data_IF_257988267609
#
_entry.id   IF_257988267609
#
_cell.length_a   1.000
_cell.length_b   1.000
_cell.length_c   1.000
_cell.angle_alpha   90.00
_cell.angle_beta   90.00
_cell.angle_gamma   90.00
#
_symmetry.space_group_name_H-M   'P 1'
#
loop_
_entity.id
_entity.type
_entity.pdbx_description
1 polymer ?
#
# COMPACT_ATOMS: atom_id res chain seq x y z
N UNK A 1 0.64 17.00 10.10
CA UNK A 1 1.27 17.13 11.52
C UNK A 1 1.57 17.37 12.49
N UNK A 2 1.25 17.32 13.87
CA UNK A 2 1.94 18.62 14.40
C UNK A 2 3.35 18.20 14.50
N UNK A 3 4.57 19.91 14.65
CA UNK A 3 5.38 19.90 14.55
C UNK A 3 6.39 18.92 15.71
N UNK A 4 5.52 19.43 17.15
CA UNK A 4 5.69 18.62 18.49
C UNK A 4 6.24 17.01 18.00
N UNK A 5 4.98 16.11 17.46
CA UNK A 5 5.05 14.67 16.94
C UNK A 5 5.87 14.69 16.14
N UNK A 6 6.55 14.98 15.34
CA UNK A 6 7.51 14.93 14.53
C UNK A 6 8.95 15.07 15.51
N UNK A 7 9.27 15.75 16.26
CA UNK A 7 10.31 15.80 17.03
C UNK A 7 10.30 14.41 17.64
N UNK A 8 9.23 14.31 18.44
CA UNK A 8 8.84 12.95 18.90
C UNK A 8 8.96 11.51 18.31
N UNK A 9 8.49 11.62 17.07
CA UNK A 9 9.57 10.33 16.08
C UNK A 9 10.86 10.28 16.19
N UNK A 10 11.31 11.89 16.12
CA UNK A 10 12.76 11.77 15.63
C UNK A 10 13.59 11.02 16.56
N UNK A 11 13.29 11.73 17.84
CA UNK A 11 13.74 10.93 18.62
C UNK A 11 13.72 9.44 19.15
N UNK A 12 12.38 8.87 19.04
CA UNK A 12 12.46 7.50 18.73
C UNK A 12 13.24 6.49 18.11
N UNK A 13 13.22 7.46 16.93
CA UNK A 13 14.34 6.82 15.69
C UNK A 13 15.48 6.88 16.05
N UNK A 14 16.15 7.77 16.41
CA UNK A 14 17.67 7.81 17.56
C UNK A 14 17.86 6.85 18.50
N UNK A 15 16.56 6.68 19.57
CA UNK A 15 17.07 5.78 20.16
C UNK A 15 16.81 3.83 20.10
N UNK A 16 15.93 4.02 18.94
CA UNK A 16 15.93 2.55 17.78
C UNK A 16 17.17 2.24 17.19
N UNK A 17 17.99 3.27 16.86
CA UNK A 17 19.59 3.30 16.21
C UNK A 17 19.22 3.26 14.23
N UNK A 18 18.04 3.29 14.33
CA UNK A 18 17.26 3.87 12.34
C UNK A 18 18.06 4.95 12.38
N UNK A 19 18.56 6.28 12.86
CA UNK A 19 18.95 7.52 12.41
C UNK A 19 20.66 7.49 13.73
N UNK A 20 21.36 8.17 13.10
CA UNK A 20 22.79 8.64 14.01
C UNK A 20 22.59 9.51 14.25
N UNK A 21 23.69 10.34 15.45
CA UNK A 21 23.47 11.64 16.37
C UNK A 21 23.67 12.36 15.63
N UNK A 22 24.13 12.19 14.01
CA UNK A 22 24.27 13.43 13.31
C UNK A 22 23.39 13.74 12.41
N UNK A 23 22.58 12.56 11.91
CA UNK A 23 21.48 13.00 11.25
C UNK A 23 20.44 13.40 12.40
N UNK A 24 20.23 13.41 13.11
CA UNK A 24 19.64 13.65 14.30
C UNK A 24 19.47 14.87 14.43
N UNK A 25 20.88 15.73 15.11
CA UNK A 25 20.87 17.06 15.38
C UNK A 25 20.57 17.70 14.12
N UNK A 26 20.89 17.30 12.99
CA UNK A 26 20.66 18.26 11.16
C UNK A 26 19.06 17.88 10.86
N UNK A 27 17.90 17.32 11.41
CA UNK A 27 16.38 17.19 11.70
C UNK A 27 16.22 18.05 12.34
N UNK A 28 16.55 18.01 13.66
CA UNK A 28 16.51 18.49 15.16
C UNK A 28 16.30 20.07 14.37
N UNK A 29 17.47 20.51 14.07
CA UNK A 29 17.88 21.81 13.81
C UNK A 29 16.48 22.44 12.79
N UNK A 30 16.35 21.73 11.69
CA UNK A 30 15.27 22.01 10.55
C UNK A 30 13.41 22.20 11.39
N UNK A 31 13.25 21.48 12.41
CA UNK A 31 11.96 21.22 12.77
C UNK A 31 11.77 22.31 14.19
N UNK A 32 12.50 22.29 14.81
CA UNK A 32 12.70 22.99 15.74
C UNK A 32 12.37 24.72 16.15
N UNK A 33 12.37 25.50 14.56
CA UNK A 33 11.90 26.87 14.09
C UNK A 33 10.33 26.28 14.14
N UNK A 34 9.78 25.74 13.58
CA UNK A 34 8.36 25.43 13.06
C UNK A 34 8.00 25.08 14.20
N UNK A 35 8.05 24.23 15.70
CA UNK A 35 7.78 23.97 16.61
C UNK A 35 7.57 25.29 17.49
N UNK A 36 8.03 26.56 17.25
CA UNK A 36 8.86 26.86 18.60
C UNK A 36 7.73 28.57 17.77
N UNK A 37 7.24 27.81 16.84
CA UNK A 37 6.13 29.43 16.15
C UNK A 37 4.72 28.94 16.24
N UNK A 38 4.40 27.27 16.33
CA UNK A 38 3.14 26.73 16.72
C UNK A 38 3.09 26.76 18.24
N UNK A 39 4.32 26.69 19.57
CA UNK A 39 4.10 26.97 20.65
C UNK A 39 3.36 28.42 21.33
N UNK A 40 4.07 29.68 20.60
CA UNK A 40 3.78 30.80 20.34
C UNK A 40 2.18 30.96 19.72
N UNK A 41 1.69 30.29 19.14
CA UNK A 41 0.00 30.65 18.11
C UNK A 41 -0.35 30.07 19.50
N UNK A 42 -0.59 28.81 20.05
CA UNK A 42 -1.22 28.44 20.92
C UNK A 42 -1.09 29.35 22.11
N UNK A 43 -0.20 29.58 22.25
CA UNK A 43 -0.03 30.59 23.61
C UNK A 43 -0.50 31.85 24.01
N UNK A 44 -0.99 32.62 22.27
CA UNK A 44 -1.73 33.93 22.51
C UNK A 44 -3.08 33.26 22.54
N UNK A 45 -3.92 31.87 21.77
CA UNK A 45 -5.04 32.13 21.67
C UNK A 45 -5.53 31.73 23.20
N UNK A 46 -4.82 31.04 24.32
CA UNK A 46 -4.71 30.98 25.98
C UNK A 46 -4.98 31.74 26.75
N UNK A 47 -3.89 33.38 26.01
CA UNK A 47 -3.80 34.17 26.89
C UNK A 47 -5.28 35.00 26.37
N UNK A 48 -5.97 35.28 24.88
CA UNK A 48 -7.05 35.09 24.90
C UNK A 48 -8.19 35.37 25.40
N UNK A 49 -8.13 33.97 25.81
CA UNK A 49 -9.64 33.59 26.54
C UNK A 49 -9.26 33.59 27.59
N UNK A 50 -8.31 34.13 28.96
CA UNK A 50 -8.35 34.57 29.91
C UNK A 50 -8.62 35.83 30.12
N UNK A 51 -8.47 36.99 29.43
CA UNK A 51 -8.66 38.06 29.41
C UNK A 51 -10.42 38.29 29.47
N UNK A 52 -11.29 37.86 28.43
CA UNK A 52 -12.97 37.26 28.07
C UNK A 52 -13.14 37.22 29.81
N UNK A 53 -12.26 36.16 30.31
CA UNK A 53 -12.96 35.40 31.52
C UNK A 53 -12.91 36.48 33.28
N UNK A 54 -12.01 37.25 32.86
CA UNK A 54 -12.33 38.37 33.86
C UNK A 54 -13.18 39.52 33.58
N UNK A 55 -13.71 40.05 32.91
CA UNK A 55 -14.45 40.73 31.98
C UNK A 55 -15.74 40.33 32.80
N UNK A 56 -16.12 39.02 32.66
CA UNK A 56 -17.18 38.08 32.74
C UNK A 56 -17.75 38.20 34.15
N UNK A 57 -16.26 38.36 35.49
CA UNK A 57 -16.92 38.17 36.65
C UNK A 57 -16.78 39.60 37.39
N UNK A 58 -16.47 40.80 36.72
CA UNK A 58 -16.73 41.85 37.03
C UNK A 58 -18.12 42.31 36.78
N UNK A 59 -19.10 41.98 35.77
CA UNK A 59 -19.96 42.58 35.59
C UNK A 59 -21.09 41.38 36.12
N UNK A 60 -20.93 40.37 36.57
CA UNK A 60 -21.78 39.46 37.82
C UNK A 60 -22.18 40.26 39.32
N UNK A 61 -21.05 41.00 39.61
CA UNK A 61 -21.33 41.36 40.71
C UNK A 61 -22.41 42.80 41.10
N UNK A 62 -21.88 43.38 39.82
CA UNK A 62 -23.39 44.58 40.03
C UNK A 62 -24.13 44.39 39.70
N UNK A 63 -25.34 43.20 39.56
CA UNK A 63 -26.69 42.61 39.29
C UNK A 63 -27.06 41.97 40.31
N UNK A 64 -26.35 42.09 41.72
CA UNK A 64 -27.41 41.32 42.71
C UNK A 64 -28.26 41.81 43.58
N UNK A 65 -29.03 42.97 42.78
CA UNK A 65 -30.58 43.25 44.15
C UNK A 65 -31.42 42.55 43.47
N UNK A 66 -31.77 42.24 44.34
CA UNK A 66 -33.33 41.44 44.83
C UNK A 66 -33.95 41.87 43.89
N UNK A 67 -35.12 41.31 42.92
CA UNK A 67 -36.41 41.36 43.30
C UNK A 67 -37.12 40.23 43.50
N UNK A 68 -38.08 40.14 44.29
CA UNK A 68 -39.43 39.41 44.50
C UNK A 68 -39.83 38.24 43.49
N UNK A 69 -40.19 37.03 44.42
CA UNK A 69 -40.40 36.00 43.61
C UNK A 69 -41.07 35.89 42.52
N UNK A 70 -40.99 35.10 41.46
CA UNK A 70 -41.32 34.36 40.04
C UNK A 70 -41.84 33.04 40.10
N UNK A 71 -42.75 32.76 39.71
CA UNK A 71 -43.98 30.96 39.93
C UNK A 71 -42.72 30.35 39.41
N UNK A 72 -42.57 29.26 40.31
CA UNK A 72 -41.59 28.32 40.33
C UNK A 72 -42.38 27.50 38.99
N UNK A 73 -43.08 27.45 38.06
CA UNK A 73 -42.90 26.82 36.73
C UNK A 73 -41.96 27.02 35.52
N UNK A 74 -40.68 28.40 35.56
CA UNK A 74 -40.31 28.17 34.98
C UNK A 74 -38.55 27.38 34.89
N UNK A 75 -38.68 27.03 35.90
CA UNK A 75 -37.63 26.35 35.83
C UNK A 75 -37.76 25.34 35.43
N UNK A 76 -38.91 24.36 35.91
CA UNK A 76 -38.57 23.04 35.08
C UNK A 76 -39.07 23.18 33.41
N UNK A 77 -39.11 24.03 32.67
CA UNK A 77 -39.20 24.21 31.45
C UNK A 77 -37.54 24.57 30.43
N UNK A 78 -36.93 25.22 31.76
CA UNK A 78 -35.75 25.70 31.43
C UNK A 78 -34.51 24.25 31.71
N UNK A 79 -34.90 23.24 32.56
CA UNK A 79 -34.61 21.90 32.81
C UNK A 79 -34.90 21.18 31.90
N UNK A 80 -35.90 20.66 31.47
CA UNK A 80 -36.53 20.31 30.18
C UNK A 80 -35.75 20.54 29.20
N UNK A 81 -35.65 21.83 28.67
CA UNK A 81 -34.98 22.65 27.89
C UNK A 81 -33.55 22.47 26.95
N UNK A 82 -32.88 22.53 28.64
CA UNK A 82 -31.39 22.09 28.79
C UNK A 82 -31.23 20.75 28.31
N UNK A 83 -31.91 19.55 28.70
CA UNK A 83 -31.61 17.81 28.49
C UNK A 83 -31.75 18.12 27.11
N UNK A 84 -33.29 18.47 26.72
CA UNK A 84 -33.78 18.15 25.38
C UNK A 84 -31.97 18.83 24.18
N UNK A 85 -31.56 20.04 24.46
CA UNK A 85 -30.46 20.69 24.21
C UNK A 85 -29.52 19.62 24.27
N UNK A 86 -28.81 18.84 24.88
CA UNK A 86 -27.34 18.04 25.56
C UNK A 86 -27.80 16.71 24.68
N UNK A 87 -29.40 16.36 24.63
CA UNK A 87 -29.35 15.00 24.07
C UNK A 87 -29.39 15.30 22.30
N UNK A 88 -29.96 16.57 22.00
CA UNK A 88 -29.60 16.99 20.48
C UNK A 88 -27.95 17.06 19.92
N UNK A 89 -27.12 17.26 21.30
CA UNK A 89 -25.92 17.61 20.99
C UNK A 89 -24.96 16.40 20.71
N UNK A 90 -25.32 15.36 21.65
CA UNK A 90 -25.18 13.88 21.51
C UNK A 90 -25.63 13.50 20.37
N UNK A 91 -26.70 13.28 20.04
CA UNK A 91 -27.44 13.09 18.69
C UNK A 91 -26.38 13.40 17.63
N UNK A 92 -25.93 14.59 17.52
CA UNK A 92 -25.46 15.99 16.60
C UNK A 92 -23.72 15.31 16.48
N UNK A 93 -23.48 14.62 17.56
CA UNK A 93 -21.61 13.94 17.37
C UNK A 93 -22.09 13.21 17.31
N UNK A 94 -22.54 12.01 17.15
CA UNK A 94 -23.07 10.52 16.83
C UNK A 94 -23.34 10.37 15.55
N UNK A 95 -24.44 11.11 15.07
CA UNK A 95 -24.65 11.52 13.61
C UNK A 95 -23.33 12.07 12.38
N UNK A 96 -22.41 12.81 13.30
CA UNK A 96 -21.78 13.01 12.74
C UNK A 96 -19.88 12.08 12.26
N UNK A 97 -20.15 11.56 14.24
CA UNK A 97 -19.02 10.18 14.04
C UNK A 97 -19.54 9.25 13.20
N UNK A 98 -21.05 8.92 12.59
CA UNK A 98 -21.14 7.91 11.64
C UNK A 98 -21.04 8.72 10.41
N UNK A 99 -21.27 9.61 9.70
CA UNK A 99 -21.15 10.24 8.42
C UNK A 99 -19.66 10.61 7.99
N UNK A 100 -18.84 10.98 9.01
CA UNK A 100 -17.55 11.22 8.32
C UNK A 100 -16.38 9.75 9.12
N UNK A 101 -16.76 8.70 8.59
CA UNK A 101 -15.82 7.24 9.00
C UNK A 101 -15.05 7.53 8.32
N UNK A 102 -13.84 7.46 9.14
CA UNK A 102 -12.37 7.51 8.54
C UNK A 102 -12.17 6.82 7.13
N UNK A 103 -11.76 7.42 6.07
CA UNK A 103 -11.65 6.69 4.64
C UNK A 103 -9.94 5.20 5.19
N UNK A 104 -10.29 4.39 4.75
CA UNK A 104 -8.80 3.58 4.81
C UNK A 104 -7.88 4.05 3.97
N UNK A 105 -6.97 4.00 4.67
CA UNK A 105 -5.71 4.77 4.77
C UNK A 105 -4.60 4.39 4.42
N UNK A 106 -4.42 2.81 4.39
CA UNK A 106 -3.30 1.76 4.14
C UNK A 106 -4.13 0.61 3.68
N UNK A 107 -3.17 -0.37 2.82
CA UNK A 107 -4.03 -1.56 2.55
C UNK A 107 -3.97 -2.11 3.49
N UNK A 108 -3.61 -2.26 4.53
CA UNK A 108 -3.80 -2.98 5.83
C UNK A 108 -5.24 -2.93 6.36
N UNK A 109 -5.61 -1.78 6.47
CA UNK A 109 -7.28 -1.32 6.62
C UNK A 109 -8.15 -2.11 5.73
N UNK A 110 -7.63 -1.93 4.07
CA UNK A 110 -8.78 -2.23 2.89
C UNK A 110 -8.30 -3.87 3.62
N UNK A 111 -7.37 -4.89 4.01
CA UNK A 111 -7.44 -6.14 4.06
C UNK A 111 -8.26 -6.40 4.82
N UNK A 112 -8.74 -5.87 5.94
CA UNK A 112 -9.68 -5.73 7.48
C UNK A 112 -10.93 -5.55 7.01
N UNK A 113 -10.91 -4.47 6.33
CA UNK A 113 -12.21 -4.33 5.72
C UNK A 113 -13.32 -5.25 4.67
N UNK A 114 -11.96 -6.03 3.84
CA UNK A 114 -12.18 -7.04 3.19
C UNK A 114 -12.92 -8.31 4.02
N UNK A 115 -12.07 -8.84 4.49
CA UNK A 115 -11.68 -9.79 5.52
C UNK A 115 -13.47 -9.30 6.43
N UNK A 116 -14.02 -8.56 6.55
CA UNK A 116 -14.97 -8.21 7.52
C UNK A 116 -16.36 -8.04 6.65
N UNK A 117 -16.33 -8.38 4.93
CA UNK A 117 -17.00 -8.19 3.87
C UNK A 117 -17.91 -7.03 3.70
N UNK A 118 -16.56 -6.18 3.85
CA UNK A 118 -17.18 -3.96 3.68
C UNK A 118 -16.94 -3.67 2.81
N UNK A 119 -15.97 -4.19 1.95
CA UNK A 119 -15.71 -3.91 0.43
C UNK A 119 -16.73 -4.22 -0.64
N UNK A 120 -16.70 -3.64 -1.40
CA UNK A 120 -17.43 -3.87 -2.52
C UNK A 120 -16.65 -5.43 -3.51
N UNK A 121 -17.00 -6.10 -4.70
CA UNK A 121 -16.35 -6.81 -5.21
C UNK A 121 -15.21 -6.78 -5.72
N UNK A 122 -15.33 -5.00 -6.44
CA UNK A 122 -14.60 -4.63 -7.19
C UNK A 122 -13.29 -3.56 -6.28
N UNK A 123 -13.59 -3.73 -5.25
CA UNK A 123 -12.55 -3.17 -4.30
C UNK A 123 -11.77 -4.16 -3.40
N UNK A 124 -12.46 -5.20 -3.19
CA UNK A 124 -11.82 -6.70 -2.84
C UNK A 124 -12.55 -7.90 -2.93
N UNK A 125 -12.38 -8.61 -2.79
CA UNK A 125 -12.75 -10.24 -2.48
C UNK A 125 -11.59 -11.11 -1.66
N UNK A 126 -12.03 -12.19 -1.04
CA UNK A 126 -11.25 -13.61 -0.91
C UNK A 126 -11.19 -14.54 -1.73
N UNK A 127 -10.05 -14.94 -1.98
CA UNK A 127 -9.89 -15.66 -3.02
C UNK A 127 -9.53 -16.92 -2.73
N UNK A 128 -9.78 -17.62 -3.24
CA UNK A 128 -9.97 -19.88 -2.10
C UNK A 128 -10.65 -19.64 -0.81
N UNK A 129 -11.36 -18.42 -0.18
CA UNK A 129 -11.80 -18.54 1.64
C UNK A 129 -10.41 -18.69 1.68
N UNK A 130 -9.13 -17.97 1.59
CA UNK A 130 -7.53 -17.77 2.53
C UNK A 130 -7.36 -16.37 2.15
N UNK A 131 -7.12 -16.18 0.96
CA UNK A 131 -6.73 -14.88 0.28
C UNK A 131 -7.14 -13.33 0.12
N UNK A 132 -6.92 -12.37 0.96
CA UNK A 132 -7.65 -11.49 0.45
C UNK A 132 -7.01 -10.63 -0.61
N UNK A 133 -7.34 -10.31 -1.24
CA UNK A 133 -7.24 -9.23 -2.62
C UNK A 133 -8.32 -7.96 -2.65
N UNK A 134 -7.12 -6.86 -2.85
CA UNK A 134 -7.70 -5.53 -2.05
C UNK A 134 -7.26 -4.54 -4.05
N UNK A 135 -8.03 -4.01 -3.83
CA UNK A 135 -7.19 -3.31 -4.89
C UNK A 135 -6.85 -1.34 -4.45
N UNK A 136 -5.72 -1.14 -4.69
CA UNK A 136 -5.62 0.54 -4.24
C UNK A 136 -4.77 1.13 -5.40
N UNK A 137 -5.86 2.46 -6.13
CA UNK A 137 -4.55 2.91 -7.31
C UNK A 137 -4.57 2.06 -8.48
N UNK A 138 -5.45 1.22 -8.88
CA UNK A 138 -5.33 -0.08 -9.56
C UNK A 138 -4.90 -0.73 -9.98
N UNK A 139 -3.78 -0.89 -8.46
CA UNK A 139 -3.20 -2.29 -8.02
C UNK A 139 -3.74 -3.35 -7.20
N UNK A 140 -3.28 -4.22 -7.46
CA UNK A 140 -4.13 -5.37 -6.59
C UNK A 140 -3.12 -5.78 -5.56
N UNK A 141 -3.63 -5.80 -4.38
CA UNK A 141 -2.39 -5.80 -3.25
C UNK A 141 -3.11 -7.37 -2.72
N UNK A 142 -2.00 -8.56 -2.28
CA UNK A 142 -2.59 -9.43 -0.99
C UNK A 142 -1.57 -9.70 -0.41
N UNK A 143 -1.59 -10.52 0.48
CA UNK A 143 -0.16 -10.70 1.46
C UNK A 143 -0.54 -12.40 1.63
N UNK A 144 0.96 -12.72 1.21
CA UNK A 144 1.56 -14.02 1.69
C UNK A 144 2.59 -13.96 2.87
N UNK A 145 2.49 -15.03 3.76
CA UNK A 145 3.58 -15.58 4.61
C UNK A 145 4.82 -16.02 4.34
N UNK A 146 6.25 -15.72 4.40
CA UNK A 146 7.02 -16.65 3.55
C UNK A 146 7.03 -17.90 4.23
N UNK A 147 7.66 -18.98 3.25
CA UNK A 147 7.59 -20.07 3.96
C UNK A 147 7.97 -21.01 5.30
N UNK A 148 9.40 -19.99 5.99
CA UNK A 148 9.32 -20.17 7.65
C UNK A 148 8.22 -19.67 8.11
N UNK A 149 7.51 -18.90 7.90
CA UNK A 149 6.70 -18.23 8.72
C UNK A 149 6.84 -16.66 9.57
N UNK A 150 7.98 -16.32 8.90
CA UNK A 150 8.54 -15.68 9.86
C UNK A 150 8.59 -13.92 8.92
N UNK A 151 8.04 -13.79 7.83
CA UNK A 151 8.22 -12.59 6.81
C UNK A 151 6.64 -12.72 6.35
N UNK A 152 5.89 -11.79 6.09
CA UNK A 152 5.00 -11.31 5.35
C UNK A 152 5.09 -10.41 4.24
N UNK A 153 5.06 -11.22 3.33
CA UNK A 153 4.83 -9.71 2.04
C UNK A 153 3.51 -9.48 1.62
N UNK A 154 3.47 -7.79 1.08
CA UNK A 154 2.77 -7.62 0.84
C UNK A 154 3.10 -7.28 -1.29
N UNK A 155 2.33 -8.15 -1.98
CA UNK A 155 2.43 -9.07 -2.85
C UNK A 155 1.63 -7.29 -4.12
N UNK A 156 2.00 -6.67 -4.54
CA UNK A 156 1.25 -6.09 -5.34
C UNK A 156 1.85 -6.31 -6.77
N UNK A 157 0.39 -6.82 -7.27
CA UNK A 157 0.02 -7.41 -8.86
C UNK A 157 -0.93 -6.37 -9.71
N UNK A 158 -1.00 -5.88 -11.24
CA UNK A 158 -1.86 -4.92 -11.98
C UNK A 158 -3.24 -6.26 -11.93
N UNK A 159 -3.34 -7.55 -12.42
CA UNK A 159 -4.38 -7.38 -12.27
C UNK A 159 -4.48 -9.22 -11.63
N UNK A 160 -5.94 -9.26 -11.34
CA UNK A 160 -6.28 -10.10 -9.71
C UNK A 160 -6.15 -11.48 -10.30
N UNK A 161 -6.71 -12.49 -9.51
CA UNK A 161 -6.66 -13.92 -9.95
C UNK A 161 -7.70 -14.13 -11.25
N UNK A 162 -8.84 -13.28 -10.54
CA UNK A 162 -9.88 -13.48 -11.30
C UNK A 162 -9.65 -12.65 -12.92
N UNK A 163 -9.48 -12.14 -13.29
CA UNK A 163 -8.78 -11.71 -14.33
C UNK A 163 -7.65 -12.36 -15.55
N UNK A 164 -6.79 -13.16 -14.18
CA UNK A 164 -6.26 -14.05 -15.06
C UNK A 164 -6.09 -15.43 -15.38
N UNK A 165 -7.75 -15.98 -14.85
CA UNK A 165 -8.01 -17.22 -14.48
C UNK A 165 -7.80 -17.48 -15.87
N UNK A 166 -8.49 -17.21 -17.13
CA UNK A 166 -8.63 -17.77 -18.43
C UNK A 166 -7.18 -18.07 -19.13
N UNK A 167 -5.93 -17.77 -18.46
CA UNK A 167 -4.67 -17.88 -18.65
C UNK A 167 -4.25 -18.93 -18.24
N UNK A 168 -3.69 -20.01 -19.34
CA UNK A 168 -3.18 -21.04 -18.94
C UNK A 168 -1.50 -21.50 -18.93
N UNK A 169 -0.86 -22.24 -18.05
CA UNK A 169 0.59 -22.18 -18.38
C UNK A 169 0.97 -23.53 -19.02
N UNK A 170 1.06 -23.23 -20.10
CA UNK A 170 1.84 -24.62 -20.21
C UNK A 170 3.30 -25.62 -20.32
N UNK A 171 3.35 -26.14 -20.08
CA UNK A 171 4.54 -27.03 -20.00
C UNK A 171 4.96 -27.35 -18.45
N UNK A 172 5.90 -27.61 -17.79
CA UNK A 172 6.55 -27.39 -16.58
C UNK A 172 7.67 -26.94 -16.11
N UNK A 173 7.82 -26.22 -14.97
CA UNK A 173 8.94 -25.44 -14.86
C UNK A 173 9.36 -26.57 -13.60
N UNK A 174 11.10 -26.80 -14.10
CA UNK A 174 11.93 -27.43 -13.15
C UNK A 174 12.35 -26.79 -11.46
N UNK A 175 11.79 -26.81 -10.32
CA UNK A 175 11.38 -26.14 -9.40
C UNK A 175 12.85 -26.49 -8.45
N UNK A 176 13.19 -28.02 -8.90
CA UNK A 176 14.58 -27.89 -8.43
C UNK A 176 15.77 -27.28 -9.03
N UNK A 177 15.24 -27.12 -10.36
CA UNK A 177 16.89 -25.88 -10.88
C UNK A 177 16.10 -24.27 -10.47
N UNK A 178 15.07 -24.02 -10.52
CA UNK A 178 14.51 -22.82 -10.02
C UNK A 178 15.10 -22.21 -8.55
N UNK A 179 14.43 -23.71 -7.74
CA UNK A 179 15.30 -23.26 -6.17
C UNK A 179 16.74 -23.15 -6.13
N UNK A 180 17.31 -24.00 -6.93
CA UNK A 180 18.74 -24.07 -6.83
C UNK A 180 19.67 -23.29 -7.23
N UNK A 181 18.83 -21.83 -8.24
CA UNK A 181 19.90 -20.93 -8.99
C UNK A 181 19.59 -20.09 -8.28
N UNK A 182 20.34 -19.09 -8.11
CA UNK A 182 20.40 -17.55 -7.14
C UNK A 182 20.40 -16.00 -8.36
N UNK A 183 20.77 -16.81 -9.03
CA UNK A 183 20.48 -15.55 -10.70
C UNK A 183 19.09 -15.96 -11.49
N UNK A 184 18.62 -14.99 -12.49
CA UNK A 184 18.15 -15.46 -13.55
C UNK A 184 18.04 -14.62 -14.43
N UNK A 185 17.93 -14.85 -15.83
CA UNK A 185 18.62 -14.53 -16.71
C UNK A 185 17.22 -13.32 -17.55
N UNK A 186 16.79 -11.78 -17.48
CA UNK A 186 15.75 -11.64 -18.20
C UNK A 186 16.12 -11.03 -19.80
N UNK A 187 15.69 -12.01 -20.67
CA UNK A 187 15.72 -11.64 -22.17
C UNK A 187 14.72 -11.34 -23.31
N UNK A 188 14.81 -10.56 -23.91
CA UNK A 188 13.83 -10.21 -24.51
C UNK A 188 14.17 -9.17 -26.20
N UNK A 189 13.30 -9.31 -27.17
CA UNK A 189 14.19 -8.92 -28.43
C UNK A 189 14.45 -7.25 -28.32
N UNK A 190 15.82 -7.06 -28.53
CA UNK A 190 16.39 -5.72 -28.17
C UNK A 190 15.77 -4.71 -29.45
N UNK A 191 15.18 -4.50 -30.51
CA UNK A 191 14.71 -4.35 -31.38
C UNK A 191 13.55 -4.54 -31.65
N UNK A 192 12.30 -4.62 -30.73
CA UNK A 192 10.94 -4.66 -30.61
C UNK A 192 10.18 -3.54 -30.61
N UNK A 193 9.09 -3.66 -31.11
CA UNK A 193 7.88 -2.50 -30.49
C UNK A 193 7.33 -2.06 -29.32
N UNK A 194 6.96 -3.02 -28.76
CA UNK A 194 6.24 -3.00 -27.71
C UNK A 194 7.11 -3.07 -26.37
N UNK A 195 8.18 -2.24 -26.11
CA UNK A 195 9.36 -1.79 -25.47
C UNK A 195 8.82 -1.29 -23.69
N UNK A 196 7.79 -0.66 -24.65
CA UNK A 196 6.82 -0.42 -23.12
C UNK A 196 5.90 -1.26 -22.07
N UNK A 197 5.44 -2.22 -22.73
CA UNK A 197 4.98 -3.30 -22.35
C UNK A 197 6.04 -4.44 -21.52
N UNK A 198 6.74 -4.04 -22.57
CA UNK A 198 8.10 -5.59 -22.27
C UNK A 198 8.92 -4.74 -20.63
N UNK A 199 9.24 -3.64 -20.86
CA UNK A 199 9.96 -2.86 -19.42
C UNK A 199 8.97 -3.21 -18.17
N UNK A 200 7.67 -2.93 -18.58
CA UNK A 200 6.73 -2.96 -17.13
C UNK A 200 6.82 -4.45 -16.91
N UNK A 201 6.46 -5.90 -17.69
CA UNK A 201 6.44 -6.76 -17.63
C UNK A 201 7.95 -7.12 -16.46
N UNK A 202 7.95 -6.86 -17.22
CA UNK A 202 10.45 -6.88 -16.37
C UNK A 202 10.34 -6.34 -15.07
N UNK A 203 9.50 -5.11 -15.17
CA UNK A 203 9.98 -4.71 -13.85
C UNK A 203 9.20 -4.98 -12.85
N UNK A 204 7.69 -5.54 -12.98
CA UNK A 204 6.76 -6.49 -11.83
C UNK A 204 7.48 -7.41 -11.85
N UNK A 205 8.12 -8.53 -12.59
CA UNK A 205 8.73 -9.92 -12.81
C UNK A 205 9.68 -9.50 -11.62
N UNK A 206 10.74 -8.88 -11.86
CA UNK A 206 12.12 -8.43 -10.87
C UNK A 206 11.81 -8.10 -9.93
N UNK A 207 11.21 -6.92 -9.72
CA UNK A 207 10.28 -6.77 -8.82
C UNK A 207 10.10 -7.74 -7.37
N UNK A 208 9.11 -8.80 -8.09
CA UNK A 208 8.95 -9.66 -7.07
C UNK A 208 9.68 -11.11 -6.95
N UNK A 209 10.68 -11.11 -7.93
CA UNK A 209 11.67 -12.57 -7.70
C UNK A 209 12.86 -11.79 -6.98
N UNK A 210 13.72 -10.76 -7.16
CA UNK A 210 14.25 -9.64 -6.17
C UNK A 210 13.87 -9.76 -4.31
N UNK A 211 12.62 -9.40 -4.46
CA UNK A 211 12.07 -8.97 -2.76
C UNK A 211 11.57 -10.26 -2.19
N UNK A 212 11.12 -11.57 -3.01
CA UNK A 212 10.27 -12.32 -2.20
C UNK A 212 10.93 -13.81 -2.05
N UNK A 213 11.63 -14.06 -4.05
CA UNK A 213 12.56 -15.16 -4.13
C UNK A 213 14.12 -14.84 -3.90
N UNK A 214 14.29 -13.88 -3.55
CA UNK A 214 15.58 -13.28 -3.46
C UNK A 214 16.77 -13.79 -4.57
N UNK A 215 15.88 -13.65 -5.10
CA UNK A 215 17.10 -14.35 -6.81
C UNK A 215 17.79 -12.88 -7.87
N UNK A 216 18.67 -12.86 -8.22
CA UNK A 216 19.29 -11.60 -9.24
C UNK A 216 18.92 -11.66 -10.38
N UNK A 217 18.30 -10.29 -10.87
CA UNK A 217 17.86 -10.10 -12.22
C UNK A 217 19.60 -9.64 -13.19
N UNK A 218 19.72 -10.77 -13.94
CA UNK A 218 20.51 -10.02 -15.11
C UNK A 218 20.08 -9.90 -16.35
N UNK A 219 20.29 -8.86 -16.78
CA UNK A 219 19.79 -8.28 -17.82
C UNK A 219 20.62 -8.94 -19.01
N UNK A 220 19.63 -9.87 -20.21
CA UNK A 220 20.32 -10.03 -21.19
C UNK A 220 19.57 -10.04 -22.68
N UNK A 221 19.76 -9.72 -23.78
CA UNK A 221 19.33 -10.10 -25.15
C UNK A 221 19.08 -11.52 -25.28
N UNK A 222 17.87 -11.64 -26.27
CA UNK A 222 17.81 -12.52 -27.43
C UNK A 222 18.85 -12.59 -28.69
N UNK A 223 19.47 -11.37 -29.00
CA UNK A 223 20.20 -11.65 -30.14
C UNK A 223 20.95 -9.94 -29.87
N UNK A 224 22.21 -10.14 -30.66
CA UNK A 224 22.98 -8.81 -30.49
C UNK A 224 22.98 -8.11 -31.60
N UNK A 225 21.98 -7.15 -31.56
CA UNK A 225 21.13 -6.46 -32.71
C UNK A 225 21.37 -4.95 -31.67
N UNK A 226 21.55 -4.61 -31.19
CA UNK A 226 22.21 -2.88 -30.54
C UNK A 226 23.19 -2.83 -29.54
N UNK A 227 23.57 -2.23 -28.85
CA UNK A 227 24.97 -1.67 -28.32
C UNK A 227 24.45 -1.89 -26.90
N UNK A 228 23.95 -1.67 -26.24
CA UNK A 228 23.53 -2.59 -25.20
C UNK A 228 23.75 -3.81 -24.98
N UNK A 229 23.22 -4.62 -26.30
CA UNK A 229 23.33 -6.35 -26.38
C UNK A 229 25.17 -6.82 -26.82
N UNK A 230 26.02 -5.72 -27.26
CA UNK A 230 27.18 -6.45 -26.97
C UNK A 230 27.91 -6.40 -25.86
N UNK A 231 27.63 -5.67 -24.63
CA UNK A 231 28.03 -6.02 -23.26
C UNK A 231 27.46 -6.70 -22.55
N UNK A 232 26.20 -7.26 -22.76
CA UNK A 232 25.20 -8.14 -22.01
C UNK A 232 25.28 -9.54 -22.47
N UNK A 233 25.00 -11.02 -21.87
CA UNK A 233 25.36 -11.92 -22.22
C UNK A 233 23.81 -12.21 -23.22
N UNK A 234 23.97 -12.72 -24.28
CA UNK A 234 23.04 -13.79 -25.06
C UNK A 234 22.30 -14.25 -24.49
N UNK A 235 21.32 -14.43 -24.74
CA UNK A 235 20.56 -15.75 -23.62
C UNK A 235 19.24 -16.45 -24.04
N UNK A 236 19.20 -17.30 -24.60
CA UNK A 236 17.81 -17.65 -24.89
C UNK A 236 17.01 -19.24 -24.22
N UNK A 237 15.88 -19.58 -24.33
CA UNK A 237 15.62 -20.61 -23.78
C UNK A 237 16.63 -22.15 -23.87
N UNK A 238 17.45 -21.96 -24.67
CA UNK A 238 18.07 -23.44 -25.27
C UNK A 238 19.33 -22.97 -24.03
N UNK A 239 19.66 -21.98 -23.15
CA UNK A 239 20.63 -22.35 -22.61
C UNK A 239 20.39 -22.98 -21.20
N UNK A 240 20.38 -24.07 -20.90
CA UNK A 240 19.72 -25.06 -20.13
C UNK A 240 20.54 -25.25 -18.78
N UNK A 241 21.79 -24.27 -18.39
CA UNK A 241 22.45 -24.02 -17.18
C UNK A 241 21.84 -22.62 -17.16
N UNK A 242 20.96 -21.61 -17.32
CA UNK A 242 20.53 -20.89 -17.04
C UNK A 242 19.25 -20.68 -16.71
N UNK A 243 18.74 -20.14 -15.60
CA UNK A 243 17.39 -19.72 -15.54
C UNK A 243 17.08 -18.36 -15.94
N UNK A 244 15.79 -18.80 -17.14
CA UNK A 244 15.23 -17.55 -17.92
C UNK A 244 13.68 -17.53 -17.64
N UNK A 245 13.50 -15.66 -18.07
CA UNK A 245 12.71 -15.70 -18.30
C UNK A 245 12.49 -14.76 -19.91
N UNK A 246 11.96 -15.28 -20.69
CA UNK A 246 11.84 -14.70 -22.19
C UNK A 246 10.56 -14.24 -22.38
N UNK A 247 10.77 -12.86 -22.43
CA UNK A 247 9.21 -12.10 -22.54
C UNK A 247 9.88 -11.84 -24.66
N UNK A 248 8.73 -12.42 -25.33
CA UNK A 248 8.42 -12.32 -26.68
C UNK A 248 7.50 -11.75 -27.20
N UNK A 249 7.47 -10.60 -28.11
CA UNK A 249 6.53 -9.81 -28.85
C UNK A 249 6.06 -10.85 -29.82
N UNK A 250 4.57 -10.98 -29.96
CA UNK A 250 4.00 -11.89 -30.83
C UNK A 250 2.21 -11.85 -31.17
N UNK A 251 1.79 -11.94 -31.86
CA UNK A 251 0.31 -11.69 -32.03
C UNK A 251 -0.98 -12.84 -31.52
N UNK A 252 0.08 -13.70 -31.07
CA UNK A 252 -0.46 -14.97 -30.68
C UNK A 252 -0.19 -14.74 -28.65
N UNK A 253 -1.00 -14.44 -28.00
CA UNK A 253 -1.00 -14.22 -26.38
C UNK A 253 -0.73 -16.06 -26.33
N UNK A 254 0.65 -16.10 -25.34
CA UNK A 254 0.37 -17.51 -24.59
C UNK A 254 1.64 -17.46 -23.59
N UNK A 255 1.47 -18.18 -22.56
CA UNK A 255 2.31 -18.19 -21.29
C UNK A 255 3.30 -19.68 -21.33
N UNK A 256 4.38 -20.52 -21.07
CA UNK A 256 4.89 -21.30 -21.16
C UNK A 256 5.88 -21.55 -20.13
N UNK A 257 6.05 -22.97 -19.73
CA UNK A 257 7.20 -23.32 -19.38
C UNK A 257 8.15 -24.25 -20.29
N UNK A 258 9.44 -24.19 -20.08
CA UNK A 258 10.02 -24.92 -20.47
C UNK A 258 11.40 -24.99 -19.81
N UNK A 259 11.30 -26.51 -18.59
CA UNK A 259 12.10 -26.59 -18.04
C UNK A 259 12.84 -25.36 -16.91
N UNK A 260 14.22 -24.95 -17.79
CA UNK A 260 14.60 -23.65 -16.78
C UNK A 260 14.04 -22.59 -17.49
N UNK A 261 13.00 -22.75 -18.13
CA UNK A 261 12.49 -20.94 -19.42
C UNK A 261 11.27 -20.89 -18.60
N UNK A 262 10.96 -19.75 -18.74
CA UNK A 262 9.26 -18.97 -18.56
C UNK A 262 9.49 -18.11 -19.41
N UNK A 263 8.54 -18.24 -20.69
CA UNK A 263 7.95 -18.00 -21.75
C UNK A 263 6.83 -17.04 -21.73
N UNK A 264 6.71 -15.85 -21.89
CA UNK A 264 5.51 -14.95 -21.92
C UNK A 264 5.58 -14.41 -23.54
N UNK A 265 4.91 -15.16 -24.76
CA UNK A 265 4.66 -14.76 -26.07
C UNK A 265 3.27 -13.29 -25.80
N UNK A 266 3.62 -12.41 -26.42
CA UNK A 266 2.07 -11.79 -26.69
C UNK A 266 2.47 -10.06 -27.50
N UNK A 267 1.49 -9.49 -26.90
CA UNK A 267 1.48 -7.99 -27.42
C UNK A 267 0.84 -6.67 -26.13
N UNK A 268 0.93 -5.45 -26.32
CA UNK A 268 0.86 -5.05 -25.31
C UNK A 268 0.82 -5.42 -23.66
N UNK A 269 -0.66 -5.25 -23.27
CA UNK A 269 -0.64 -5.45 -21.56
C UNK A 269 -1.16 -7.29 -21.67
N UNK A 270 -1.19 -7.85 -22.69
CA UNK A 270 -1.02 -9.46 -22.45
C UNK A 270 0.11 -9.92 -22.05
N UNK A 271 1.58 -9.34 -22.24
CA UNK A 271 3.11 -9.27 -21.32
C UNK A 271 2.56 -9.58 -20.00
N UNK A 272 2.33 -8.33 -19.54
CA UNK A 272 1.91 -8.00 -18.36
C UNK A 272 1.20 -9.19 -17.77
N UNK A 273 0.08 -9.64 -18.40
CA UNK A 273 -1.00 -10.29 -17.86
C UNK A 273 -0.28 -11.54 -17.78
N UNK A 274 0.25 -12.35 -18.95
CA UNK A 274 1.42 -13.61 -18.49
C UNK A 274 2.49 -13.13 -17.44
N UNK A 275 2.86 -12.39 -17.18
CA UNK A 275 3.81 -12.19 -16.15
C UNK A 275 2.90 -12.45 -14.89
N UNK A 276 2.09 -11.44 -14.56
CA UNK A 276 1.26 -11.71 -13.20
C UNK A 276 1.13 -12.89 -12.94
N UNK A 277 0.29 -13.94 -14.07
CA UNK A 277 -0.04 -15.18 -14.23
C UNK A 277 1.21 -16.03 -13.48
N UNK A 278 2.52 -15.49 -14.59
CA UNK A 278 3.78 -16.26 -14.13
C UNK A 278 3.75 -16.53 -11.91
N UNK A 279 3.94 -15.28 -12.02
CA UNK A 279 4.33 -14.77 -10.83
C UNK A 279 2.83 -15.69 -9.45
N UNK A 280 1.58 -15.20 -9.65
CA UNK A 280 0.43 -16.53 -9.41
C UNK A 280 0.84 -17.67 -9.34
N UNK A 281 1.20 -18.40 -10.11
CA UNK A 281 1.46 -19.89 -10.03
C UNK A 281 3.40 -19.70 -9.51
N UNK A 282 4.18 -19.06 -9.41
CA UNK A 282 5.14 -19.23 -8.79
C UNK A 282 4.77 -19.22 -7.19
N UNK A 283 3.85 -18.60 -6.65
CA UNK A 283 3.01 -17.83 -5.59
C UNK A 283 2.22 -19.58 -5.05
N UNK A 284 2.07 -20.51 -6.11
CA UNK A 284 1.30 -21.33 -5.93
C UNK A 284 -0.28 -20.62 -5.36
N UNK A 285 -0.58 -19.47 -5.64
CA UNK A 285 -1.80 -19.22 -5.48
C UNK A 285 -2.73 -19.53 -6.55
N UNK A 286 -2.24 -19.48 -7.99
CA UNK A 286 -2.91 -20.37 -8.73
C UNK A 286 -2.00 -21.34 -9.67
N UNK A 287 -3.03 -22.67 -9.30
CA UNK A 287 -1.97 -23.88 -9.78
C UNK A 287 -2.16 -23.74 -11.45
N UNK A 288 -1.61 -24.65 -11.92
CA UNK A 288 -1.41 -24.78 -13.32
C UNK A 288 -3.08 -26.11 -13.22
N UNK A 289 -3.43 -25.80 -13.92
CA UNK A 289 -4.76 -26.96 -14.83
C UNK A 289 -3.80 -28.15 -15.23
N UNK A 290 -3.61 -29.25 -14.85
CA UNK A 290 -2.83 -30.29 -14.74
C UNK A 290 -4.12 -30.84 -16.50
N UNK A 291 -3.81 -30.35 -17.97
CA UNK A 291 -4.28 -30.57 -18.92
C UNK A 291 -4.67 -32.32 -19.21
#
# INVERSE_FOLDING_TARGET
MEPGKKLDILKGSLESGVIDKKEYEKWKEKLEPDAKEFDKSQKSEISGNLENSKNFQSKAEELAKEPEEAPKKSSEIVLIASIILIVLLFAAIFAYSILNKPKPQTIEDLHVLNLKGKLKPEQGYVYKGVYSFVTFDNVWYTQLTSPKGTKIYDLALRYSPKDLKDIIIEGKLDGKFFDNHDEFYVTFNPTGKEFSYVGLAVADFNTHMSKVFEKKPIAACDRNETEPCKERPIVTCEDADKLVLYIKESSRFRTYYNSNCIVVEGSGFDLVKGVDRVLYNLYNLMKQEEA
#
